data_IF_939820226841
#
_entry.id   IF_939820226841
#
_cell.length_a   1.000
_cell.length_b   1.000
_cell.length_c   1.000
_cell.angle_alpha   90.00
_cell.angle_beta   90.00
_cell.angle_gamma   90.00
#
_symmetry.space_group_name_H-M   'P 1'
#
loop_
_entity.id
_entity.type
_entity.pdbx_description
1 polymer ?
#
# COMPACT_ATOMS: atom_id res chain seq x y z
N UNK A 1 21.54 6.60 1.72
CA UNK A 1 22.89 5.75 1.95
C UNK A 1 22.19 4.20 1.83
N UNK A 2 21.34 3.78 1.19
CA UNK A 2 20.28 2.42 0.89
C UNK A 2 20.65 2.38 -0.61
N UNK A 3 20.73 3.26 -1.58
CA UNK A 3 19.94 3.12 -2.85
C UNK A 3 20.74 2.27 -3.99
N UNK A 4 22.56 2.40 -3.51
CA UNK A 4 23.35 1.99 -4.32
C UNK A 4 23.89 0.78 -3.78
N UNK A 5 23.34 0.28 -2.61
CA UNK A 5 23.32 -0.97 -2.16
C UNK A 5 21.80 -2.35 -3.04
N UNK A 6 20.92 -1.69 -2.93
CA UNK A 6 19.43 -1.72 -3.53
C UNK A 6 19.85 -2.42 -4.78
N UNK A 7 20.89 -1.37 -5.80
CA UNK A 7 20.63 -1.19 -7.20
C UNK A 7 21.33 -2.42 -7.08
N UNK A 8 22.71 -2.68 -6.44
CA UNK A 8 23.52 -4.08 -6.80
C UNK A 8 22.43 -5.32 -6.46
N UNK A 9 22.36 -5.41 -5.55
CA UNK A 9 21.40 -6.95 -5.32
C UNK A 9 20.46 -6.68 -6.00
N UNK A 10 19.59 -6.30 -7.02
CA UNK A 10 18.31 -6.00 -7.92
C UNK A 10 19.15 -6.41 -9.00
N UNK A 11 20.72 -6.10 -9.68
CA UNK A 11 21.14 -6.34 -10.54
C UNK A 11 21.32 -7.66 -10.31
N UNK A 12 21.92 -8.08 -9.64
CA UNK A 12 22.42 -9.63 -9.18
C UNK A 12 21.25 -10.90 -9.70
N UNK A 13 19.94 -10.24 -8.99
CA UNK A 13 18.81 -11.01 -9.49
C UNK A 13 18.45 -10.91 -10.87
N UNK A 14 18.19 -9.65 -11.60
CA UNK A 14 18.58 -9.86 -13.06
C UNK A 14 19.18 -10.48 -13.87
N UNK A 15 20.56 -10.70 -13.09
CA UNK A 15 21.97 -11.44 -13.56
C UNK A 15 21.10 -13.02 -13.51
N UNK A 16 20.33 -13.19 -12.76
CA UNK A 16 20.24 -15.08 -12.53
C UNK A 16 20.33 -15.69 -10.65
N UNK A 17 21.06 -14.83 -10.43
CA UNK A 17 21.10 -14.98 -8.56
C UNK A 17 20.11 -14.85 -8.06
N UNK A 18 19.06 -16.26 -8.07
CA UNK A 18 17.90 -16.15 -7.66
C UNK A 18 17.97 -15.72 -5.43
N UNK A 19 19.53 -16.33 -4.93
CA UNK A 19 19.57 -16.34 -4.04
C UNK A 19 19.42 -14.61 -3.43
N UNK A 20 19.39 -13.37 -4.45
CA UNK A 20 19.07 -11.92 -3.91
C UNK A 20 17.91 -12.14 -3.37
N UNK A 21 17.14 -12.64 -4.28
CA UNK A 21 15.45 -11.91 -3.77
C UNK A 21 15.68 -12.31 -1.89
N UNK A 22 15.58 -13.00 -1.31
CA UNK A 22 15.54 -13.08 -0.13
C UNK A 22 16.07 -11.26 0.43
N UNK A 23 17.60 -11.13 0.32
CA UNK A 23 18.01 -10.17 1.06
C UNK A 23 17.41 -8.80 0.07
N UNK A 24 16.73 -8.75 -0.92
CA UNK A 24 16.19 -7.63 -1.37
C UNK A 24 14.47 -7.71 -0.95
N UNK A 25 13.72 -8.64 -0.72
CA UNK A 25 12.45 -8.68 -0.30
C UNK A 25 12.53 -8.30 0.91
N UNK A 26 13.45 -8.37 2.00
CA UNK A 26 13.52 -8.31 3.75
C UNK A 26 13.66 -6.68 3.34
N UNK A 27 14.53 -6.11 2.92
CA UNK A 27 14.84 -4.46 3.03
C UNK A 27 13.36 -3.75 2.71
N UNK A 28 12.75 -4.39 1.88
CA UNK A 28 11.52 -3.32 1.46
C UNK A 28 10.23 -4.05 2.29
N UNK A 29 10.33 -5.33 3.26
CA UNK A 29 9.44 -5.64 3.81
C UNK A 29 8.51 -4.95 4.56
N UNK A 30 9.65 -3.55 5.32
CA UNK A 30 8.46 -2.84 6.00
C UNK A 30 7.42 -1.91 5.71
N UNK A 31 7.58 -1.83 3.82
CA UNK A 31 7.60 -0.95 3.08
C UNK A 31 6.17 -1.85 2.07
N UNK A 32 6.01 -3.12 2.32
CA UNK A 32 5.04 -3.63 2.15
C UNK A 32 4.33 -4.04 3.13
N UNK A 33 4.85 -4.69 4.07
CA UNK A 33 4.09 -4.73 5.84
C UNK A 33 2.98 -3.38 5.63
N UNK A 34 3.23 -2.10 5.66
CA UNK A 34 2.77 -0.66 5.41
C UNK A 34 1.58 -0.84 4.65
N UNK A 35 1.84 -1.24 3.23
CA UNK A 35 0.74 -1.40 2.30
C UNK A 35 0.35 -2.18 2.26
N UNK A 36 0.29 -3.77 3.11
CA UNK A 36 -0.75 -4.71 3.15
C UNK A 36 -1.83 -4.30 4.22
N UNK A 37 -1.14 -3.29 5.59
CA UNK A 37 -1.69 -3.17 6.41
C UNK A 37 -2.89 -2.16 6.10
N UNK A 38 -2.55 -1.32 5.35
CA UNK A 38 -3.10 0.09 4.40
C UNK A 38 -4.58 -0.56 4.01
N UNK A 39 -4.33 -2.00 3.10
CA UNK A 39 -4.91 -2.04 2.09
C UNK A 39 -6.11 -3.35 2.12
N UNK A 40 -5.50 -4.07 3.40
CA UNK A 40 -6.79 -5.21 3.59
C UNK A 40 -7.67 -4.51 4.09
N UNK A 41 -8.89 -5.49 3.60
CA UNK A 41 -9.80 -5.49 4.03
C UNK A 41 -10.40 -5.45 5.27
N UNK A 42 -10.81 -4.76 5.91
CA UNK A 42 -11.42 -4.75 7.84
C UNK A 42 -11.85 -5.96 8.01
N UNK A 43 -12.43 -7.00 7.01
CA UNK A 43 -13.46 -8.55 7.11
C UNK A 43 -12.35 -9.30 7.05
N UNK A 44 -11.40 -9.16 6.89
CA UNK A 44 -9.90 -10.11 6.79
C UNK A 44 -9.46 -9.82 8.04
N UNK A 45 -8.82 -8.77 9.10
CA UNK A 45 -8.78 -8.52 9.91
C UNK A 45 -8.79 -9.33 11.21
N UNK A 46 -7.69 -10.21 11.13
CA UNK A 46 -8.03 -11.31 12.82
C UNK A 46 -8.16 -12.75 12.33
N UNK A 47 -7.97 -12.81 10.74
CA UNK A 47 -7.67 -14.02 10.07
C UNK A 47 -6.45 -13.84 9.21
N UNK A 48 -6.15 -13.29 8.92
CA UNK A 48 -5.42 -12.81 7.74
C UNK A 48 -4.59 -11.44 8.48
N UNK A 49 -3.20 -11.58 8.79
CA UNK A 49 -1.76 -10.26 8.84
C UNK A 49 -1.31 -10.30 7.85
N UNK A 50 -0.42 -9.31 7.76
CA UNK A 50 0.31 -8.65 6.82
C UNK A 50 1.80 -9.70 6.68
N UNK A 51 2.28 -9.96 7.55
CA UNK A 51 3.17 -10.94 7.32
C UNK A 51 2.16 -12.71 6.84
N UNK A 52 1.20 -12.89 6.73
CA UNK A 52 0.49 -14.01 6.02
C UNK A 52 0.39 -13.64 4.53
N UNK A 53 -0.04 -12.16 3.99
CA UNK A 53 0.21 -11.62 2.74
C UNK A 53 1.69 -11.91 2.28
N UNK A 54 2.34 -11.34 3.19
CA UNK A 54 3.93 -11.28 2.64
C UNK A 54 4.74 -12.53 2.16
N UNK A 55 4.31 -13.70 3.13
CA UNK A 55 4.65 -14.81 3.28
C UNK A 55 4.01 -15.68 1.53
N UNK A 56 2.86 -15.00 1.22
CA UNK A 56 2.62 -15.61 -0.22
C UNK A 56 3.11 -15.02 -0.96
N UNK A 57 3.35 -13.62 -0.85
CA UNK A 57 4.04 -12.39 -2.01
C UNK A 57 5.58 -13.14 -2.21
N UNK A 58 5.70 -13.48 -0.98
CA UNK A 58 7.93 -14.22 -1.26
C UNK A 58 7.15 -15.39 -2.11
N UNK A 59 6.61 -16.43 -1.54
CA UNK A 59 6.68 -17.42 -2.90
C UNK A 59 5.74 -17.27 -4.01
N UNK A 60 5.10 -16.16 -4.36
CA UNK A 60 4.64 -15.72 -5.55
C UNK A 60 6.05 -15.12 -6.47
N UNK A 61 6.48 -14.41 -5.57
CA UNK A 61 8.07 -13.57 -6.20
C UNK A 61 8.54 -14.64 -6.78
N UNK A 62 9.02 -15.86 -6.29
CA UNK A 62 9.92 -16.77 -6.39
C UNK A 62 9.38 -17.50 -7.88
N UNK A 63 8.09 -17.89 -7.96
CA UNK A 63 7.66 -17.98 -8.77
C UNK A 63 7.58 -17.64 -10.45
N UNK A 64 8.09 -16.08 -10.57
CA UNK A 64 7.89 -15.06 -11.31
C UNK A 64 9.21 -13.99 -11.80
N UNK A 65 10.32 -15.17 -11.42
CA UNK A 65 11.38 -13.95 -11.14
C UNK A 65 12.15 -14.05 -12.40
N UNK A 66 11.62 -14.78 -13.34
CA UNK A 66 11.77 -14.51 -14.58
C UNK A 66 11.00 -13.78 -15.69
N UNK A 67 10.00 -13.62 -14.89
CA UNK A 67 8.67 -11.95 -15.52
C UNK A 67 9.93 -10.59 -15.00
N UNK A 68 10.40 -10.74 -13.57
CA UNK A 68 11.03 -9.90 -13.54
C UNK A 68 12.45 -9.44 -14.34
N UNK A 69 12.82 -10.64 -14.96
CA UNK A 69 14.05 -10.43 -15.35
C UNK A 69 13.71 -9.88 -16.48
N UNK A 70 12.96 -9.85 -17.29
CA UNK A 70 12.47 -9.22 -18.76
C UNK A 70 12.10 -8.01 -18.67
N UNK A 71 11.70 -7.36 -17.44
CA UNK A 71 11.12 -6.30 -16.82
C UNK A 71 12.02 -5.20 -16.56
N UNK A 72 11.79 -3.61 -16.92
CA UNK A 72 12.34 -2.67 -16.43
C UNK A 72 12.15 -2.06 -15.22
N UNK A 73 11.14 -2.70 -14.70
CA UNK A 73 10.46 -1.96 -13.53
C UNK A 73 11.50 -2.14 -12.43
N UNK A 74 11.54 -1.10 -12.04
CA UNK A 74 12.30 -1.53 -10.18
C UNK A 74 11.79 -2.50 -9.51
N UNK A 75 12.42 -2.82 -8.69
CA UNK A 75 12.09 -4.34 -7.83
C UNK A 75 11.37 -4.08 -6.84
N UNK A 76 10.93 -2.77 -6.42
CA UNK A 76 10.14 -2.62 -5.07
C UNK A 76 8.61 -2.53 -6.24
N UNK A 77 8.62 -1.58 -7.41
CA UNK A 77 7.51 -1.30 -7.99
C UNK A 77 6.82 -2.92 -8.56
N UNK A 78 7.75 -3.89 -8.87
CA UNK A 78 7.21 -5.08 -9.41
C UNK A 78 6.62 -5.79 -8.01
N UNK A 79 7.43 -6.07 -6.97
CA UNK A 79 7.24 -6.91 -5.86
C UNK A 79 5.56 -6.03 -5.42
N UNK A 80 5.59 -5.14 -5.22
CA UNK A 80 4.09 -4.51 -4.92
C UNK A 80 3.36 -5.05 -5.95
N UNK A 81 3.44 -4.86 -6.70
CA UNK A 81 2.59 -5.12 -8.21
C UNK A 81 1.67 -6.85 -7.24
N UNK A 82 2.79 -8.14 -7.25
CA UNK A 82 2.93 -9.36 -6.96
C UNK A 82 2.11 -9.21 -5.41
N UNK A 83 2.01 -8.26 -4.65
CA UNK A 83 1.50 -8.19 -2.99
C UNK A 83 0.16 -7.97 -3.22
N UNK A 84 0.14 -6.73 -4.05
CA UNK A 84 -1.47 -6.03 -4.30
C UNK A 84 -2.29 -7.32 -5.08
N UNK A 85 -1.72 -8.57 -6.56
CA UNK A 85 -2.20 -9.46 -6.68
C UNK A 85 -2.48 -10.45 -5.63
N UNK A 86 -1.75 -10.78 -4.90
CA UNK A 86 -1.84 -11.48 -3.58
C UNK A 86 -2.94 -11.46 -2.37
N UNK A 87 -3.09 -10.13 -2.30
CA UNK A 87 -4.14 -9.54 -1.92
C UNK A 87 -5.39 -9.46 -1.65
N UNK A 88 -5.43 -9.33 -3.36
CA UNK A 88 -7.34 -9.75 -4.03
C UNK A 88 -7.05 -11.08 -4.23
N UNK A 89 -6.28 -12.38 -4.53
CA UNK A 89 -6.59 -13.36 -4.38
C UNK A 89 -6.82 -14.06 -3.07
N UNK A 90 -6.09 -13.93 -1.73
CA UNK A 90 -6.79 -14.04 -0.30
C UNK A 90 -7.82 -13.23 -0.27
N UNK A 91 -8.65 -11.65 -0.65
CA UNK A 91 -9.99 -11.95 -0.47
C UNK A 91 -11.20 -12.47 -1.68
N UNK A 92 -10.20 -13.26 -2.46
CA UNK A 92 -11.87 -14.08 -3.18
C UNK A 92 -11.58 -15.26 -2.46
N UNK A 93 -10.48 -15.73 -2.22
CA UNK A 93 -9.98 -17.32 -1.19
C UNK A 93 -11.45 -16.81 -0.10
N UNK A 94 -11.02 -16.13 0.61
CA UNK A 94 -12.15 -15.82 2.03
C UNK A 94 -12.91 -15.53 2.14
N UNK A 95 -13.42 -14.51 1.34
CA UNK A 95 -14.71 -13.70 1.26
C UNK A 95 -15.35 -14.43 0.27
N UNK A 96 -14.63 -15.10 -0.75
CA UNK A 96 -15.85 -15.08 -2.06
C UNK A 96 -16.56 -16.63 -1.80
N UNK A 97 -16.39 -17.18 -1.32
CA UNK A 97 -16.96 -18.64 -0.79
C UNK A 97 -18.59 -18.19 -0.03
N UNK A 98 -17.83 -16.80 0.95
CA UNK A 98 -18.87 -16.43 1.49
C UNK A 98 -20.22 -15.78 0.81
N UNK A 99 -19.37 -15.11 -0.16
CA UNK A 99 -20.17 -14.01 -1.16
C UNK A 99 -21.28 -15.11 -1.90
N UNK A 100 -20.87 -16.21 -2.53
CA UNK A 100 -21.53 -16.84 -3.48
C UNK A 100 -22.33 -17.41 -2.74
N UNK A 101 -22.11 -18.12 -1.49
CA UNK A 101 -23.65 -18.36 -0.50
C UNK A 101 -24.77 -17.37 -0.53
N UNK A 102 -24.27 -15.55 -0.45
CA UNK A 102 -25.05 -14.76 -0.09
C UNK A 102 -25.25 -13.79 -2.17
N UNK A 103 -25.28 -14.77 -2.96
CA UNK A 103 -26.02 -13.80 -4.34
C UNK A 103 -25.10 -12.30 -4.34
N UNK A 104 -24.23 -11.66 -3.99
CA UNK A 104 -23.43 -10.40 -4.04
C UNK A 104 -22.33 -10.52 -4.64
N UNK A 105 -22.57 -9.76 -5.38
CA UNK A 105 -21.22 -9.00 -6.01
C UNK A 105 -20.04 -8.71 -5.40
N UNK A 106 -18.85 -9.32 -6.42
CA UNK A 106 -18.06 -8.84 -5.61
C UNK A 106 -17.37 -6.93 -5.98
N UNK A 107 -17.38 -6.35 -5.16
CA UNK A 107 -16.80 -4.57 -5.44
C UNK A 107 -15.38 -5.13 -5.00
N UNK A 108 -14.46 -4.35 -5.67
CA UNK A 108 -13.16 -4.35 -5.51
C UNK A 108 -12.86 -3.72 -3.88
N UNK A 109 -12.02 -3.95 -3.15
CA UNK A 109 -12.02 -3.98 -2.09
C UNK A 109 -11.59 -2.40 -1.66
N UNK A 110 -12.48 -1.53 -1.14
CA UNK A 110 -12.58 0.15 -0.85
C UNK A 110 -11.47 0.18 0.39
N UNK A 111 -11.22 1.20 0.15
CA UNK A 111 -9.95 1.80 1.19
C UNK A 111 -10.18 2.06 2.15
N UNK A 112 -10.64 1.35 3.20
CA UNK A 112 -11.54 1.38 4.46
C UNK A 112 -10.69 1.76 5.72
N UNK A 113 -9.04 0.96 5.28
CA UNK A 113 -8.13 0.96 6.84
C UNK A 113 -7.37 2.46 6.58
N UNK A 114 -7.95 3.35 5.91
CA UNK A 114 -6.69 4.64 5.50
C UNK A 114 -6.83 5.51 6.95
N UNK A 115 -7.86 5.67 7.98
CA UNK A 115 -7.95 6.39 8.53
C UNK A 115 -7.23 5.71 9.82
N UNK A 116 -7.13 4.65 10.28
CA UNK A 116 -6.39 4.11 11.33
C UNK A 116 -5.01 4.62 11.65
N UNK A 117 -4.14 4.99 10.54
CA UNK A 117 -2.66 4.99 10.31
C UNK A 117 -2.39 6.20 10.56
N UNK A 118 -3.21 7.10 10.12
CA UNK A 118 -3.11 9.05 10.78
C UNK A 118 -2.92 9.12 12.26
N UNK A 119 -3.89 8.68 12.96
CA UNK A 119 -3.91 8.49 14.46
C UNK A 119 -3.07 7.29 15.22
N UNK A 120 -2.04 7.95 15.62
CA UNK A 120 -1.09 7.30 16.30
C UNK A 120 -1.09 6.23 17.53
N UNK A 121 -0.65 5.48 18.25
CA UNK A 121 -1.14 4.84 19.39
C UNK A 121 -0.97 5.89 20.54
N UNK A 122 -1.87 5.58 21.45
CA UNK A 122 -2.09 6.79 22.94
C UNK A 122 -3.23 6.24 23.70
N UNK A 123 -2.93 5.92 24.97
CA UNK A 123 -3.81 4.95 25.60
C UNK A 123 -4.52 5.46 26.87
N UNK A 124 -5.55 6.88 26.49
CA UNK A 124 -6.45 7.11 27.30
C UNK A 124 -7.74 7.50 27.08
N UNK A 125 -8.99 7.17 27.43
CA UNK A 125 -10.34 6.88 26.66
C UNK A 125 -10.65 8.69 26.71
N UNK A 126 -10.52 9.44 26.88
CA UNK A 126 -10.90 10.72 26.29
C UNK A 126 -10.16 10.41 25.03
N UNK A 127 -8.79 10.64 24.41
CA UNK A 127 -7.93 10.47 23.65
C UNK A 127 -8.56 9.23 22.53
N UNK A 128 -8.95 8.52 22.72
CA UNK A 128 -9.51 7.48 22.38
C UNK A 128 -11.05 8.03 21.47
N UNK A 129 -11.66 8.63 22.20
CA UNK A 129 -12.46 9.37 21.42
C UNK A 129 -12.59 10.15 20.34
N UNK A 130 -11.38 11.07 20.59
CA UNK A 130 -10.84 12.43 19.93
C UNK A 130 -10.58 11.79 18.39
N UNK A 131 -9.65 10.57 19.05
CA UNK A 131 -8.80 9.87 17.90
C UNK A 131 -9.86 9.20 16.85
N UNK A 132 -11.01 8.55 17.27
CA UNK A 132 -12.56 7.83 16.31
C UNK A 132 -12.84 9.25 15.92
N UNK A 133 -12.57 10.44 15.98
CA UNK A 133 -13.64 11.80 15.46
C UNK A 133 -12.35 12.12 14.33
N UNK A 134 -10.92 12.25 14.93
CA UNK A 134 -10.14 12.49 13.51
C UNK A 134 -9.90 11.52 12.38
N UNK A 135 -10.29 10.73 12.83
CA UNK A 135 -9.92 8.93 12.22
C UNK A 135 -11.38 9.48 11.08
N UNK A 136 -12.83 9.35 11.57
CA UNK A 136 -13.96 9.84 10.77
C UNK A 136 -13.65 10.92 9.53
N UNK A 137 -13.32 11.89 10.57
CA UNK A 137 -13.09 13.35 9.67
C UNK A 137 -11.64 13.08 8.49
N UNK A 138 -10.65 12.14 8.42
CA UNK A 138 -9.44 12.01 7.92
C UNK A 138 -10.74 11.21 6.99
N UNK A 139 -11.52 9.89 7.30
CA UNK A 139 -11.74 8.94 5.88
C UNK A 139 -12.58 10.01 4.74
N UNK A 140 -13.16 10.83 5.62
CA UNK A 140 -14.53 11.56 4.86
C UNK A 140 -13.48 12.67 3.62
N UNK A 141 -12.35 13.16 4.49
CA UNK A 141 -11.97 14.09 3.47
C UNK A 141 -10.96 13.33 2.51
N UNK A 142 -10.90 12.08 2.70
CA UNK A 142 -10.10 11.01 1.75
C UNK A 142 -10.86 10.48 0.85
N UNK A 143 -12.11 10.17 1.15
CA UNK A 143 -13.41 10.02 0.28
C UNK A 143 -13.60 11.07 -1.08
N UNK A 144 -13.49 12.42 -0.47
CA UNK A 144 -14.06 13.22 -0.67
C UNK A 144 -12.86 14.05 -2.01
N UNK A 145 -11.60 13.31 -2.12
CA UNK A 145 -10.70 12.94 -3.05
C UNK A 145 -10.72 12.60 -4.16
N UNK A 146 -10.19 13.19 -5.69
CA UNK A 146 -9.95 12.25 -6.84
C UNK A 146 -8.86 10.89 -6.41
N UNK A 147 -9.18 10.52 -6.70
CA UNK A 147 -8.70 8.58 -6.83
C UNK A 147 -7.34 8.52 -6.90
N UNK A 148 -6.95 9.23 -8.33
CA UNK A 148 -5.50 9.26 -8.45
C UNK A 148 -4.72 10.23 -7.40
N UNK A 149 -4.86 11.47 -7.27
CA UNK A 149 -5.10 12.10 -5.59
C UNK A 149 -4.37 11.63 -4.54
N UNK A 150 -5.79 10.94 -4.07
CA UNK A 150 -5.21 9.67 -2.73
C UNK A 150 -4.56 8.73 -3.09
N UNK A 151 -4.13 7.72 -4.35
CA UNK A 151 -3.43 6.97 -4.62
C UNK A 151 -1.85 7.70 -4.51
N UNK A 152 -2.04 8.63 -4.95
CA UNK A 152 -0.59 9.74 -4.53
C UNK A 152 0.20 9.45 -3.37
N UNK A 153 -1.08 10.33 -2.68
CA UNK A 153 -0.76 10.18 -0.90
C UNK A 153 -0.52 8.85 -0.66
N UNK A 154 -1.30 7.62 -1.15
CA UNK A 154 -0.80 6.67 0.07
C UNK A 154 0.71 6.48 -0.63
N UNK A 155 0.81 6.21 -1.51
CA UNK A 155 2.31 5.89 -2.41
C UNK A 155 3.15 6.42 -1.84
N UNK A 156 3.03 7.70 -1.68
CA UNK A 156 4.24 8.87 -1.04
C UNK A 156 4.51 8.59 0.47
N UNK A 157 3.56 8.81 1.13
CA UNK A 157 3.41 9.67 2.82
C UNK A 157 3.34 7.57 3.23
N UNK A 158 2.96 6.96 2.82
CA UNK A 158 2.30 5.58 3.69
C UNK A 158 3.28 4.45 3.30
N UNK A 159 3.24 4.34 1.76
CA UNK A 159 3.94 3.62 1.15
C UNK A 159 5.68 3.83 0.82
N UNK A 160 5.92 4.84 1.35
CA UNK A 160 7.13 5.56 1.59
C UNK A 160 7.86 5.80 0.27
N UNK A 161 7.61 5.12 -0.93
CA UNK A 161 7.50 5.04 -2.73
C UNK A 161 8.52 6.32 -3.03
N UNK A 162 9.44 6.51 -4.04
CA UNK A 162 10.02 7.42 -4.33
C UNK A 162 9.20 7.37 -5.53
N UNK A 163 9.51 9.35 -6.10
CA UNK A 163 8.16 9.87 -7.14
C UNK A 163 8.46 9.16 -8.14
N UNK A 164 9.29 8.60 -8.57
CA UNK A 164 9.87 8.15 -10.06
C UNK A 164 8.97 6.60 -10.01
N UNK A 165 8.76 5.55 -8.84
CA UNK A 165 8.28 4.41 -9.00
C UNK A 165 6.93 4.37 -8.83
N UNK A 166 5.92 6.08 -8.15
CA UNK A 166 4.83 6.27 -8.52
C UNK A 166 4.39 6.37 -9.58
N UNK A 167 5.55 7.37 -10.31
CA UNK A 167 5.14 7.76 -11.64
C UNK A 167 4.53 6.42 -12.50
N UNK A 168 5.79 5.52 -11.94
CA UNK A 168 5.76 4.33 -12.64
C UNK A 168 4.41 3.32 -12.50
N UNK A 169 4.08 3.24 -10.75
CA UNK A 169 2.67 2.69 -10.32
C UNK A 169 1.49 3.27 -11.72
N UNK A 170 1.58 4.71 -11.17
CA UNK A 170 0.02 5.64 -11.97
C UNK A 170 0.12 5.52 -13.41
N UNK A 171 0.80 5.11 -13.96
CA UNK A 171 1.62 5.30 -15.42
C UNK A 171 1.46 6.94 -15.93
N UNK A 172 2.06 7.96 -15.26
CA UNK A 172 1.86 9.43 -14.95
C UNK A 172 3.44 9.32 -15.55
N UNK A 173 3.36 10.72 -15.83
CA UNK A 173 4.80 11.49 -15.77
C UNK A 173 5.34 11.95 -14.52
N UNK A 174 6.38 11.95 -13.87
CA UNK A 174 6.83 12.37 -12.49
C UNK A 174 6.84 13.40 -11.79
N UNK A 175 6.65 14.69 -13.26
CA UNK A 175 6.32 16.34 -12.66
C UNK A 175 4.67 15.89 -12.66
N UNK A 176 4.22 14.95 -13.14
CA UNK A 176 2.75 14.81 -12.29
C UNK A 176 2.29 14.29 -11.50
N UNK A 177 3.18 13.54 -11.03
CA UNK A 177 3.19 12.99 -9.70
C UNK A 177 3.65 14.13 -8.53
N UNK A 178 4.69 14.52 -8.53
CA UNK A 178 4.67 15.72 -8.07
C UNK A 178 3.76 16.91 -7.52
N UNK A 179 3.54 17.41 -8.43
CA UNK A 179 2.39 18.26 -8.51
C UNK A 179 1.11 17.63 -7.97
N UNK A 180 0.77 16.65 -8.43
CA UNK A 180 -0.51 15.65 -7.73
C UNK A 180 -0.44 15.81 -6.40
N UNK A 181 0.66 15.00 -5.64
CA UNK A 181 1.09 15.27 -4.14
C UNK A 181 0.83 16.05 -3.48
N UNK A 182 1.09 17.58 -4.30
CA UNK A 182 1.32 18.58 -3.72
C UNK A 182 0.10 19.29 -3.19
N UNK A 183 -0.79 19.13 -4.80
CA UNK A 183 -1.97 19.06 -4.46
C UNK A 183 -3.52 18.46 -3.62
N UNK A 184 -2.74 17.08 -3.79
CA UNK A 184 -3.36 16.36 -2.47
C UNK A 184 -3.47 16.79 -1.14
N UNK A 185 -1.96 16.93 -0.80
CA UNK A 185 -1.46 17.74 0.59
C UNK A 185 -2.11 18.76 0.86
N UNK A 186 -2.19 19.71 0.05
CA UNK A 186 -2.96 20.88 0.36
C UNK A 186 -4.34 20.38 0.41
N UNK A 187 -5.23 20.12 -0.68
CA UNK A 187 -6.58 20.07 -0.80
C UNK A 187 -7.04 19.15 1.44
N UNK A 188 -6.09 18.07 1.77
CA UNK A 188 -6.81 17.38 2.61
C UNK A 188 -6.36 17.88 4.11
N UNK A 189 -4.75 19.19 4.09
CA UNK A 189 -4.85 20.35 4.90
C UNK A 189 -6.32 21.08 5.34
N UNK A 190 -6.78 21.46 3.80
CA UNK A 190 -7.62 22.17 3.52
C UNK A 190 -9.02 21.39 4.73
N UNK A 191 -9.38 20.29 4.05
CA UNK A 191 -10.11 19.53 4.84
C UNK A 191 -10.47 18.85 6.15
N UNK A 192 -9.29 19.40 6.76
CA UNK A 192 -8.50 18.88 8.24
C UNK A 192 -8.35 20.26 9.12
N UNK A 193 -8.76 21.29 8.44
CA UNK A 193 -8.12 22.60 8.57
C UNK A 193 -9.17 22.80 9.97
N UNK A 194 -10.44 22.37 9.82
CA UNK A 194 -11.28 22.40 10.84
C UNK A 194 -11.22 21.84 12.04
N UNK A 195 -10.26 21.11 12.10
CA UNK A 195 -9.83 20.24 13.25
C UNK A 195 -9.05 21.02 14.62
N UNK A 196 -8.62 22.37 14.12
CA UNK A 196 -7.39 23.45 14.77
C UNK A 196 -8.64 24.00 15.73
N UNK A 197 -9.90 23.90 15.86
CA UNK A 197 -10.75 24.97 16.31
C UNK A 197 -11.71 23.83 17.71
N UNK A 198 -11.02 22.43 17.66
CA UNK A 198 -11.75 21.81 18.79
C UNK A 198 -10.76 21.76 19.80
#
# INVERSE_FOLDING_TARGET
MGDGADELVEQALRGGDDGALGPLFERHRAALARMVEFRLDQRLVGRIDADDVLQDTFVEAGKRLSAFRGDDKPFLVWIRLITQQTMVDLHRRHLGASMRAAGKEIDAPQSGAMSGLFVGHVTTPSRAMMREEVREKIEDALQEMDEIDREVLMLRHFEDMPNKDVAIVLAIQENAASNRYVRALSRLKGLLSGLDEL
#
